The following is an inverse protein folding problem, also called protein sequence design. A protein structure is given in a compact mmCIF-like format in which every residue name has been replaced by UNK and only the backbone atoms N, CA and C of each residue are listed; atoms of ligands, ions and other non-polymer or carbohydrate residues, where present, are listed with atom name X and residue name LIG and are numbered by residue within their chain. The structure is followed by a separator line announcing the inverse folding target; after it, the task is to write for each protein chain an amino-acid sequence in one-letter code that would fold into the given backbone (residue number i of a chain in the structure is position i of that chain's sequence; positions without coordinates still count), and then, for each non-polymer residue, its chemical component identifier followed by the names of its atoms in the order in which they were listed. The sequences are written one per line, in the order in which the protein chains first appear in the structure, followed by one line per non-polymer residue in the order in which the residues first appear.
data_IF_685250609057
#
_entry.id   IF_685250609057
#
_cell.length_a   1.000
_cell.length_b   1.000
_cell.length_c   1.000
_cell.angle_alpha   90.00
_cell.angle_beta   90.00
_cell.angle_gamma   90.00
#
_symmetry.space_group_name_H-M   'P 1'
#
loop_
_entity.id
_entity.type
_entity.pdbx_description
1 polymer ?
#
# COMPACT_ATOMS: atom_id res chain seq x y z
N UNK A 1 42.14 27.26 -3.53
CA UNK A 1 42.36 28.13 -4.90
C UNK A 1 41.67 29.62 -4.63
N UNK A 2 42.17 31.06 -5.26
CA UNK A 2 41.70 32.20 -4.41
C UNK A 2 40.76 32.43 -5.83
N UNK A 3 39.61 33.50 -5.66
CA UNK A 3 38.28 34.36 -6.56
C UNK A 3 39.03 33.71 -7.76
N UNK A 4 38.27 33.52 -9.02
CA UNK A 4 38.79 33.45 -10.37
C UNK A 4 39.61 32.52 -10.74
N UNK A 5 40.15 31.55 -10.15
CA UNK A 5 40.81 29.96 -10.65
C UNK A 5 40.10 28.82 -10.79
N UNK A 6 39.88 28.79 -12.25
CA UNK A 6 38.96 27.37 -12.89
C UNK A 6 39.97 26.11 -12.14
N UNK A 7 38.43 25.34 -11.30
CA UNK A 7 38.72 24.21 -10.90
C UNK A 7 39.60 23.36 -11.55
N UNK A 8 40.57 22.38 -11.44
CA UNK A 8 41.17 21.30 -12.46
C UNK A 8 40.09 20.32 -12.91
N UNK A 9 40.05 20.43 -13.98
CA UNK A 9 38.88 19.60 -14.49
C UNK A 9 38.92 17.98 -13.65
N UNK A 10 40.07 17.20 -13.77
CA UNK A 10 40.05 16.50 -12.79
C UNK A 10 39.58 16.21 -11.42
N UNK A 11 39.94 17.38 -10.57
CA UNK A 11 38.66 17.40 -9.55
C UNK A 11 37.54 17.80 -9.29
N UNK A 12 36.81 18.23 -10.77
CA UNK A 12 35.37 18.46 -11.29
C UNK A 12 35.15 17.42 -10.77
N UNK A 13 35.55 16.14 -11.84
CA UNK A 13 35.17 14.89 -11.72
C UNK A 13 35.25 14.02 -11.11
N UNK A 14 36.18 14.01 -10.51
CA UNK A 14 36.54 13.22 -9.18
C UNK A 14 35.03 14.25 -7.94
N UNK A 15 34.42 15.31 -7.77
CA UNK A 15 33.54 15.98 -6.87
C UNK A 15 32.47 15.35 -7.35
N UNK A 16 31.94 15.43 -8.71
CA UNK A 16 31.02 15.07 -9.45
C UNK A 16 30.80 13.02 -8.68
N UNK A 17 31.82 12.13 -9.50
CA UNK A 17 31.91 10.80 -8.66
C UNK A 17 31.48 10.57 -7.33
N UNK A 18 32.20 11.54 -6.59
CA UNK A 18 32.10 11.66 -4.77
C UNK A 18 30.09 11.78 -4.41
N UNK A 19 29.81 12.93 -5.33
CA UNK A 19 28.49 13.27 -5.41
C UNK A 19 27.26 11.78 -5.52
N UNK A 20 27.66 11.39 -6.61
CA UNK A 20 27.09 10.14 -7.29
C UNK A 20 27.08 8.96 -6.09
N UNK A 21 28.09 8.88 -5.45
CA UNK A 21 28.22 7.98 -4.97
C UNK A 21 27.40 8.23 -3.34
N UNK A 22 27.08 9.43 -3.28
CA UNK A 22 26.52 10.03 -1.95
C UNK A 22 24.52 9.36 -2.23
N UNK A 23 24.40 9.68 -3.71
CA UNK A 23 23.49 9.50 -4.07
C UNK A 23 22.03 10.21 -3.65
N UNK A 24 22.14 10.80 -2.52
CA UNK A 24 20.90 11.66 -2.34
C UNK A 24 20.52 12.77 -3.52
N UNK A 25 19.65 12.87 -3.50
CA UNK A 25 18.49 13.99 -5.01
C UNK A 25 19.51 15.69 -4.63
N UNK A 26 19.92 15.82 -3.77
CA UNK A 26 20.92 17.27 -3.88
C UNK A 26 21.76 17.18 -4.48
N UNK A 27 22.66 15.96 -4.00
CA UNK A 27 23.98 15.73 -4.73
C UNK A 27 23.98 15.00 -6.11
N UNK A 28 23.04 14.62 -6.42
CA UNK A 28 22.74 13.98 -7.96
C UNK A 28 22.33 15.47 -8.88
N UNK A 29 21.54 16.66 -8.60
CA UNK A 29 21.99 17.80 -8.80
C UNK A 29 23.45 18.57 -8.87
N UNK A 30 23.95 18.52 -7.67
CA UNK A 30 25.41 19.02 -8.07
C UNK A 30 26.36 18.49 -8.73
N UNK A 31 25.97 16.79 -9.10
CA UNK A 31 26.91 15.70 -9.97
C UNK A 31 26.43 16.48 -11.40
N UNK A 32 25.22 16.95 -11.75
CA UNK A 32 24.84 17.11 -13.49
C UNK A 32 24.84 18.49 -13.30
N UNK A 33 25.04 19.52 -12.74
CA UNK A 33 25.49 20.67 -12.87
C UNK A 33 26.84 20.62 -13.30
N UNK A 34 27.61 19.57 -12.64
CA UNK A 34 29.31 19.70 -13.01
C UNK A 34 29.10 19.05 -14.11
N UNK A 35 28.69 17.99 -14.40
CA UNK A 35 28.62 17.33 -16.12
C UNK A 35 28.19 18.13 -17.08
N UNK A 36 27.26 19.33 -16.97
CA UNK A 36 26.48 20.19 -17.53
C UNK A 36 28.03 21.51 -18.07
N UNK A 37 28.57 21.63 -16.99
CA UNK A 37 29.36 22.47 -16.94
C UNK A 37 30.71 22.62 -17.71
N UNK A 38 31.12 20.20 -17.63
CA UNK A 38 32.09 19.97 -18.46
C UNK A 38 32.00 19.94 -19.73
N UNK A 39 30.79 19.85 -20.67
CA UNK A 39 29.51 19.46 -21.53
C UNK A 39 29.82 20.71 -22.22
N UNK A 40 29.48 21.89 -21.29
CA UNK A 40 29.44 23.22 -22.34
C UNK A 40 30.97 23.70 -23.04
N UNK A 41 31.94 23.62 -22.06
CA UNK A 41 33.03 23.65 -22.37
C UNK A 41 34.09 22.48 -24.02
N UNK A 42 33.09 21.46 -23.70
CA UNK A 42 33.93 20.40 -24.21
C UNK A 42 32.31 19.24 -24.61
N UNK A 43 31.94 19.47 -25.84
CA UNK A 43 30.52 18.79 -25.84
C UNK A 43 30.98 17.56 -26.12
N UNK A 44 32.01 17.08 -26.92
CA UNK A 44 32.17 15.77 -26.94
C UNK A 44 33.40 15.02 -25.96
N UNK A 45 33.32 15.20 -24.81
CA UNK A 45 33.87 14.75 -23.88
C UNK A 45 33.77 13.40 -22.91
N UNK A 46 34.30 12.28 -23.23
CA UNK A 46 33.22 11.01 -22.86
C UNK A 46 33.57 10.84 -21.78
N UNK A 47 34.40 11.36 -20.44
CA UNK A 47 34.49 11.26 -19.13
C UNK A 47 32.87 12.02 -19.04
N UNK A 48 33.01 13.35 -19.36
CA UNK A 48 32.09 13.95 -19.00
C UNK A 48 30.51 13.60 -19.51
N UNK A 49 30.17 13.02 -20.62
CA UNK A 49 29.45 12.41 -21.38
C UNK A 49 28.95 10.89 -20.43
N UNK A 50 29.38 10.29 -19.76
CA UNK A 50 29.93 9.11 -19.15
C UNK A 50 29.23 9.76 -17.51
N UNK A 51 29.77 11.02 -17.12
CA UNK A 51 29.23 11.28 -15.88
C UNK A 51 27.65 11.69 -15.53
N UNK A 52 27.73 12.52 -17.13
CA UNK A 52 25.85 12.80 -17.12
C UNK A 52 25.24 11.23 -17.15
N UNK A 53 25.54 10.37 -18.32
CA UNK A 53 24.79 9.08 -17.97
C UNK A 53 24.48 8.33 -16.50
N UNK A 54 26.01 8.58 -15.85
CA UNK A 54 25.60 8.31 -14.23
C UNK A 54 24.91 8.81 -13.40
N UNK A 55 24.65 10.18 -13.91
CA UNK A 55 23.81 11.31 -13.38
C UNK A 55 22.40 11.00 -13.59
N UNK A 56 21.73 10.58 -14.74
CA UNK A 56 20.40 9.72 -14.91
C UNK A 56 20.05 8.84 -14.53
N UNK A 57 21.18 7.94 -14.56
CA UNK A 57 20.91 6.52 -14.33
C UNK A 57 20.83 6.33 -12.42
N UNK A 58 21.46 7.36 -11.96
CA UNK A 58 20.83 7.39 -10.50
C UNK A 58 19.51 8.54 -10.07
N UNK A 59 18.73 8.91 -10.96
CA UNK A 59 17.46 9.55 -11.12
C UNK A 59 17.20 8.48 -11.95
N UNK A 60 17.21 7.25 -12.20
CA UNK A 60 16.36 6.70 -12.44
C UNK A 60 15.69 6.64 -14.08
N UNK A 61 16.35 7.31 -14.56
CA UNK A 61 15.96 7.46 -16.06
C UNK A 61 17.25 7.24 -17.14
N UNK A 62 16.73 5.68 -17.39
CA UNK A 62 17.64 4.49 -17.89
C UNK A 62 17.72 5.26 -19.12
N UNK A 63 16.93 5.84 -19.85
CA UNK A 63 16.72 5.82 -21.18
C UNK A 63 17.97 6.72 -21.55
N UNK A 64 17.90 8.10 -20.53
CA UNK A 64 19.12 9.29 -21.01
C UNK A 64 20.23 8.67 -21.07
N UNK A 65 20.00 7.78 -19.86
CA UNK A 65 21.70 7.24 -19.09
C UNK A 65 21.95 6.74 -19.90
N UNK A 66 21.14 5.46 -20.69
CA UNK A 66 21.92 4.89 -22.08
C UNK A 66 22.28 6.03 -23.54
N UNK A 67 21.28 6.35 -23.81
CA UNK A 67 21.58 7.73 -24.67
C UNK A 67 23.04 8.42 -24.28
N UNK A 68 23.38 8.95 -23.17
CA UNK A 68 24.46 9.12 -22.71
C UNK A 68 26.03 8.89 -23.27
N UNK A 69 25.65 7.00 -22.45
CA UNK A 69 26.99 6.30 -22.89
C UNK A 69 27.17 6.29 -24.21
N UNK A 70 25.94 6.30 -25.16
CA UNK A 70 26.06 5.59 -26.33
C UNK A 70 26.89 6.91 -26.84
N UNK A 71 26.65 8.09 -26.78
CA UNK A 71 27.21 9.46 -26.96
C UNK A 71 28.95 9.30 -26.86
N UNK A 72 29.03 9.14 -25.44
CA UNK A 72 30.57 8.65 -25.25
C UNK A 72 30.97 7.64 -25.88
N UNK A 73 30.30 6.56 -26.33
CA UNK A 73 30.95 5.76 -27.30
C UNK A 73 30.94 6.19 -28.55
N UNK A 74 30.30 7.05 -29.12
CA UNK A 74 30.54 7.79 -29.93
C UNK A 74 32.02 8.57 -30.65
N UNK A 75 31.89 9.01 -29.04
CA UNK A 75 33.81 9.92 -29.35
C UNK A 75 34.77 9.07 -28.84
N UNK A 76 34.69 7.76 -27.73
CA UNK A 76 35.84 7.22 -27.87
C UNK A 76 35.29 5.92 -27.75
N UNK A 77 34.82 5.11 -28.49
CA UNK A 77 34.53 3.49 -28.58
C UNK A 77 35.32 2.92 -27.80
N UNK A 78 36.10 3.05 -27.52
CA UNK A 78 37.25 1.98 -26.76
C UNK A 78 37.35 2.50 -24.88
N UNK A 79 35.65 3.55 -24.54
CA UNK A 79 35.98 3.87 -23.12
C UNK A 79 35.71 2.90 -22.41
N UNK A 80 36.07 2.32 -21.88
CA UNK A 80 35.66 1.00 -20.48
C UNK A 80 34.61 1.19 -19.91
N UNK A 81 34.69 2.39 -19.42
CA UNK A 81 33.61 2.65 -18.17
C UNK A 81 32.38 3.32 -18.91
N UNK A 82 32.00 3.47 -19.90
CA UNK A 82 30.99 3.99 -20.83
C UNK A 82 30.27 2.22 -21.30
N UNK A 83 31.19 1.63 -21.87
CA UNK A 83 30.81 0.17 -22.27
C UNK A 83 30.36 -0.79 -20.56
N UNK A 84 30.91 -0.20 -19.57
CA UNK A 84 30.62 -1.28 -18.13
C UNK A 84 29.39 -0.52 -18.09
N UNK A 85 29.28 0.69 -17.68
CA UNK A 85 27.92 1.80 -17.22
C UNK A 85 26.36 0.77 -18.23
N UNK A 86 27.09 0.97 -19.99
CA UNK A 86 25.89 0.73 -20.62
C UNK A 86 25.44 -0.76 -20.35
N UNK A 87 26.71 -1.86 -20.47
CA UNK A 87 25.97 -3.37 -19.87
C UNK A 87 25.09 -3.18 -18.66
N UNK A 88 25.77 -2.75 -17.38
CA UNK A 88 25.31 -2.70 -16.62
C UNK A 88 23.88 -2.15 -16.38
N UNK A 89 23.56 -0.71 -17.01
CA UNK A 89 21.90 -0.52 -17.27
C UNK A 89 21.58 -1.16 -17.77
N UNK A 90 21.63 -1.40 -19.00
CA UNK A 90 21.16 -2.88 -20.22
C UNK A 90 20.67 -3.64 -19.33
N UNK A 91 21.77 -4.69 -18.39
CA UNK A 91 21.05 -5.56 -17.94
C UNK A 91 20.23 -5.45 -16.91
N UNK A 92 19.85 -4.40 -15.86
CA UNK A 92 19.23 -4.01 -15.19
C UNK A 92 17.71 -3.72 -15.61
N UNK A 93 17.67 -3.24 -16.44
CA UNK A 93 16.38 -2.73 -17.60
C UNK A 93 15.91 -4.40 -17.82
N UNK A 94 16.33 -4.93 -18.17
CA UNK A 94 15.66 -6.00 -19.26
C UNK A 94 15.56 -7.29 -17.97
N UNK A 95 16.05 -7.11 -16.97
CA UNK A 95 15.79 -8.13 -15.91
C UNK A 95 14.65 -7.71 -15.43
N UNK A 96 14.82 -6.41 -15.03
CA UNK A 96 13.55 -5.67 -14.62
C UNK A 96 12.19 -5.66 -15.48
N UNK A 97 12.56 -6.15 -16.38
CA UNK A 97 11.37 -6.12 -17.51
C UNK A 97 10.50 -7.65 -18.09
N UNK A 98 11.80 -8.42 -17.35
CA UNK A 98 11.66 -10.01 -17.71
C UNK A 98 10.71 -10.45 -16.33
N UNK A 99 11.06 -9.44 -14.68
CA UNK A 99 10.28 -10.11 -13.75
C UNK A 99 9.09 -9.62 -14.04
N UNK A 100 8.69 -8.17 -15.04
CA UNK A 100 7.50 -7.67 -15.04
C UNK A 100 6.76 -8.67 -15.70
N UNK A 101 7.36 -9.00 -16.68
CA UNK A 101 6.51 -10.41 -17.93
C UNK A 101 6.07 -11.09 -16.97
N UNK A 102 7.08 -11.98 -16.17
CA UNK A 102 6.57 -13.24 -15.10
C UNK A 102 5.31 -13.27 -14.05
N UNK A 103 5.14 -11.47 -13.55
CA UNK A 103 4.78 -10.93 -12.82
C UNK A 103 3.19 -10.84 -13.82
N UNK A 104 3.07 -10.36 -14.94
CA UNK A 104 1.88 -10.33 -15.91
C UNK A 104 1.35 -11.88 -15.98
N UNK A 105 2.24 -12.74 -16.39
CA UNK A 105 1.94 -14.08 -16.77
C UNK A 105 1.74 -14.95 -15.44
N UNK A 106 1.28 -14.39 -13.61
CA UNK A 106 0.64 -15.01 -12.95
C UNK A 106 1.93 -15.76 -11.87
N UNK A 107 2.97 -15.99 -13.01
CA UNK A 107 4.12 -16.80 -12.04
C UNK A 107 4.95 -15.79 -11.16
N UNK A 108 4.50 -15.87 -10.26
CA UNK A 108 5.21 -14.66 -9.02
C UNK A 108 6.37 -14.90 -8.41
N UNK A 109 6.43 -16.84 -8.13
CA UNK A 109 8.51 -16.71 -7.66
C UNK A 109 8.77 -16.60 -8.92
N UNK A 110 8.87 -16.71 -9.67
CA UNK A 110 9.70 -16.43 -11.21
C UNK A 110 10.20 -15.13 -11.13
N UNK A 111 9.31 -14.26 -10.68
CA UNK A 111 9.11 -13.13 -10.73
C UNK A 111 9.97 -12.60 -9.59
N UNK A 112 9.78 -13.16 -8.38
CA UNK A 112 10.70 -13.41 -7.38
C UNK A 112 12.10 -13.20 -7.46
N UNK A 113 12.76 -14.11 -8.07
CA UNK A 113 13.68 -15.05 -8.47
C UNK A 113 14.17 -13.97 -9.59
N UNK A 114 13.83 -13.56 -10.66
CA UNK A 114 13.84 -12.16 -12.11
C UNK A 114 14.50 -11.01 -10.52
N UNK A 115 13.32 -10.44 -10.26
CA UNK A 115 14.17 -8.98 -9.35
C UNK A 115 15.14 -9.16 -8.48
N UNK A 116 15.52 -10.47 -7.79
CA UNK A 116 16.60 -10.42 -6.91
C UNK A 116 17.65 -10.51 -7.45
N UNK A 117 17.49 -11.53 -8.68
CA UNK A 117 18.71 -11.41 -9.34
C UNK A 117 19.37 -9.86 -9.55
N UNK A 118 18.14 -9.12 -10.12
CA UNK A 118 18.50 -7.91 -10.49
C UNK A 118 18.87 -6.68 -9.65
N UNK A 119 18.55 -6.88 -8.52
CA UNK A 119 19.00 -6.76 -7.20
C UNK A 119 20.78 -6.69 -6.68
N UNK A 120 20.92 -7.82 -7.13
CA UNK A 120 22.60 -8.18 -7.41
C UNK A 120 23.82 -7.31 -8.32
N UNK A 121 22.67 -6.81 -9.74
CA UNK A 121 23.80 -6.12 -10.57
C UNK A 121 24.40 -4.39 -10.11
N UNK A 122 23.76 -4.08 -9.60
CA UNK A 122 23.84 -3.02 -8.68
C UNK A 122 23.02 -2.28 -7.47
N UNK A 123 23.99 -3.48 -6.54
CA UNK A 123 23.68 -2.78 -5.02
C UNK A 123 23.17 -1.74 -4.70
N UNK A 124 23.90 -0.40 -5.14
CA UNK A 124 24.33 0.84 -4.45
C UNK A 124 23.36 1.56 -5.38
N UNK A 125 22.36 1.32 -6.34
CA UNK A 125 21.77 2.27 -7.06
C UNK A 125 20.42 1.86 -6.15
N UNK A 126 20.04 2.93 -5.46
CA UNK A 126 18.71 3.16 -4.62
C UNK A 126 17.35 3.37 -5.04
N UNK A 127 17.55 4.26 -5.85
CA UNK A 127 16.69 4.75 -6.70
C UNK A 127 15.63 3.66 -7.46
N UNK A 128 16.39 2.27 -8.44
CA UNK A 128 15.93 1.11 -8.89
C UNK A 128 15.85 0.17 -7.78
N UNK A 129 16.87 0.05 -6.80
CA UNK A 129 16.56 -0.96 -5.81
C UNK A 129 15.12 -0.88 -5.27
N UNK A 130 14.60 0.43 -4.95
CA UNK A 130 13.26 0.71 -4.38
C UNK A 130 12.86 0.24 -5.27
N UNK A 131 12.43 0.67 -6.71
CA UNK A 131 11.69 -0.04 -7.52
C UNK A 131 11.36 -1.34 -7.50
N UNK A 132 12.32 -2.16 -7.53
CA UNK A 132 12.55 -3.69 -8.14
C UNK A 132 12.37 -4.54 -6.62
N UNK A 133 12.66 -4.01 -5.14
CA UNK A 133 11.96 -4.52 -4.23
C UNK A 133 10.44 -4.14 -3.93
N UNK A 134 10.21 -3.07 -4.45
CA UNK A 134 8.47 -2.75 -4.78
C UNK A 134 7.98 -3.85 -5.42
N UNK A 135 8.22 -4.04 -6.38
CA UNK A 135 7.86 -5.16 -7.45
C UNK A 135 7.75 -6.80 -6.80
N UNK A 136 8.64 -6.61 -5.90
CA UNK A 136 9.52 -8.27 -5.70
C UNK A 136 7.90 -8.56 -4.50
N UNK A 137 7.81 -7.31 -3.59
CA UNK A 137 6.87 -7.10 -2.31
C UNK A 137 5.43 -7.39 -2.92
N UNK A 138 5.13 -6.79 -3.96
CA UNK A 138 3.78 -6.86 -4.77
C UNK A 138 3.44 -8.62 -5.16
N UNK A 139 4.70 -9.45 -5.44
CA UNK A 139 4.21 -10.54 -5.96
C UNK A 139 4.46 -11.34 -4.59
N UNK A 140 5.71 -11.09 -3.43
CA UNK A 140 5.22 -11.70 -2.17
C UNK A 140 3.63 -11.29 -1.50
N UNK A 141 3.08 -10.79 -1.37
CA UNK A 141 1.83 -9.96 -1.24
C UNK A 141 0.40 -11.22 -1.70
N UNK A 142 0.98 -11.39 -3.63
CA UNK A 142 0.28 -12.37 -4.10
C UNK A 142 0.19 -13.75 -3.83
N UNK A 143 1.31 -14.21 -3.39
CA UNK A 143 1.42 -15.70 -3.00
C UNK A 143 1.31 -15.60 -1.43
N UNK A 144 1.02 -14.40 -0.57
CA UNK A 144 0.61 -14.44 0.98
C UNK A 144 1.72 -13.77 1.69
N UNK A 145 2.80 -14.13 0.84
CA UNK A 145 4.01 -14.14 2.37
C UNK A 145 3.78 -12.46 2.76
N UNK A 146 2.96 -12.50 3.80
CA UNK A 146 3.48 -10.72 3.60
C UNK A 146 4.47 -10.22 5.14
N UNK A 147 5.12 -11.14 5.51
CA UNK A 147 5.89 -10.42 6.55
C UNK A 147 7.16 -10.53 5.58
N UNK A 148 7.14 -11.21 4.79
CA UNK A 148 8.59 -11.22 3.55
C UNK A 148 8.60 -9.85 2.64
N UNK A 149 7.00 -9.52 2.66
CA UNK A 149 6.60 -8.43 1.50
C UNK A 149 6.45 -7.11 2.20
N UNK A 150 6.41 -7.31 3.57
CA UNK A 150 6.80 -5.17 4.22
C UNK A 150 8.20 -5.47 4.47
N UNK A 151 8.80 -6.77 4.80
CA UNK A 151 10.50 -6.53 4.84
C UNK A 151 10.87 -5.58 3.59
N UNK A 152 10.75 -6.35 2.58
CA UNK A 152 10.99 -5.62 1.40
C UNK A 152 10.26 -4.27 0.94
N UNK A 153 9.02 -4.28 1.38
CA UNK A 153 8.49 -2.58 1.34
C UNK A 153 9.39 -1.53 1.84
N UNK A 154 9.59 -1.59 3.26
CA UNK A 154 10.24 -1.01 4.45
C UNK A 154 11.80 -0.91 3.63
N UNK A 155 12.37 -1.76 2.89
CA UNK A 155 13.48 -1.43 2.76
C UNK A 155 13.70 -0.89 1.14
N UNK A 156 12.34 -0.75 0.56
CA UNK A 156 12.03 0.26 -0.44
C UNK A 156 12.27 1.42 -0.57
N UNK A 157 10.99 1.66 1.08
CA UNK A 157 11.05 3.02 1.43
C UNK A 157 12.26 3.62 2.51
N UNK A 158 13.41 2.75 2.98
CA UNK A 158 14.40 3.43 3.12
C UNK A 158 15.30 3.58 1.98
N UNK A 159 15.09 3.20 0.46
CA UNK A 159 16.07 3.37 -0.04
C UNK A 159 15.51 4.68 -0.59
N UNK A 160 14.29 4.59 -1.20
CA UNK A 160 13.97 6.01 -1.44
C UNK A 160 12.57 6.84 -0.53
N UNK A 161 12.45 7.48 0.37
CA UNK A 161 11.06 8.05 1.06
C UNK A 161 10.31 8.31 0.22
N UNK A 162 10.60 9.26 -0.82
CA UNK A 162 9.59 9.81 -1.82
C UNK A 162 8.81 8.87 -2.28
N UNK A 163 9.33 7.57 -2.54
CA UNK A 163 8.26 6.53 -3.32
C UNK A 163 7.02 6.06 -2.75
N UNK A 164 6.56 7.20 -3.08
CA UNK A 164 4.97 6.14 -2.75
C UNK A 164 4.29 5.17 -2.67
N UNK A 165 4.45 4.22 -4.38
CA UNK A 165 4.32 3.01 -4.66
C UNK A 165 4.84 2.23 -3.11
N UNK A 166 5.83 2.57 -2.60
CA UNK A 166 6.60 1.61 -2.12
C UNK A 166 5.64 1.85 -0.68
N UNK A 167 5.77 3.02 -0.41
CA UNK A 167 4.58 3.03 0.92
C UNK A 167 3.20 2.81 1.16
N UNK A 168 2.01 2.37 -0.19
CA UNK A 168 1.26 1.99 -0.65
C UNK A 168 1.16 0.48 -0.45
N UNK A 169 2.39 -0.10 -1.37
CA UNK A 169 2.46 -1.14 -0.75
C UNK A 169 3.09 -1.88 0.52
N UNK A 170 3.70 -1.04 1.64
CA UNK A 170 3.87 -1.36 2.60
C UNK A 170 2.37 -1.57 3.34
N UNK A 171 2.28 -0.18 3.33
CA UNK A 171 0.74 -0.42 3.70
C UNK A 171 -0.42 -1.79 3.81
N UNK A 172 -0.47 -1.65 1.87
CA UNK A 172 -1.57 -2.82 2.04
C UNK A 172 -0.63 -4.15 2.22
N UNK A 173 0.93 -4.41 2.69
CA UNK A 173 1.02 -5.49 3.15
C UNK A 173 0.50 -5.66 4.41
N UNK A 174 0.84 -4.74 5.42
CA UNK A 174 0.57 -4.49 6.65
C UNK A 174 -0.83 -5.05 6.75
N UNK A 175 -2.09 -4.89 6.19
CA UNK A 175 -3.26 -5.11 6.22
C UNK A 175 -3.24 -6.32 6.00
N UNK A 176 -3.12 -6.80 4.45
CA UNK A 176 -2.91 -8.35 4.70
C UNK A 176 -2.57 -9.05 5.53
N UNK A 177 -1.64 -8.53 6.50
CA UNK A 177 -0.73 -9.33 7.82
C UNK A 177 -1.96 -9.09 8.68
N UNK A 178 -2.83 -8.42 8.85
CA UNK A 178 -3.79 -8.13 10.08
C UNK A 178 -3.33 -7.16 10.55
N UNK A 179 -2.18 -6.67 10.23
CA UNK A 179 -1.35 -5.14 10.99
C UNK A 179 -2.25 -3.99 10.74
N UNK A 180 -3.79 -4.27 11.49
CA UNK A 180 -4.23 -2.65 10.74
C UNK A 180 -4.14 -1.49 11.09
N UNK A 181 -3.78 -1.85 12.19
CA UNK A 181 -3.31 -0.69 13.16
C UNK A 181 -1.98 0.58 12.51
N UNK A 182 -1.03 -0.30 12.05
CA UNK A 182 0.20 0.28 11.21
C UNK A 182 -0.58 0.64 10.02
N UNK A 183 -0.90 -0.58 8.89
CA UNK A 183 -1.59 -0.09 8.00
C UNK A 183 -2.55 0.96 7.60
N UNK A 184 -2.98 1.61 8.75
CA UNK A 184 -4.24 2.84 8.85
C UNK A 184 -3.00 4.38 9.26
N UNK A 185 -2.18 4.04 9.76
CA UNK A 185 -1.25 5.20 10.20
C UNK A 185 -0.03 5.36 8.70
N UNK A 186 0.30 4.37 8.07
CA UNK A 186 0.17 4.78 6.50
C UNK A 186 -0.06 5.09 5.67
N UNK A 187 -1.40 4.87 5.78
CA UNK A 187 -2.38 5.23 4.44
C UNK A 187 -2.86 6.98 4.82
N UNK A 188 -2.62 7.23 6.19
CA UNK A 188 -2.71 8.23 7.10
C UNK A 188 -1.75 9.31 6.23
N UNK A 189 -0.18 8.86 6.16
CA UNK A 189 0.78 8.93 6.20
C UNK A 189 0.93 9.77 4.93
N UNK A 190 1.16 8.49 4.13
CA UNK A 190 0.66 8.86 2.30
C UNK A 190 -0.50 9.81 2.20
N UNK A 191 -1.71 9.96 2.90
CA UNK A 191 -2.39 11.21 2.58
C UNK A 191 -2.04 12.15 2.55
N UNK A 192 -1.44 12.81 3.74
CA UNK A 192 -0.81 13.82 3.81
C UNK A 192 0.63 14.58 2.99
N UNK A 193 0.97 13.21 2.86
CA UNK A 193 2.10 13.37 1.70
C UNK A 193 1.54 13.89 0.17
N UNK A 194 0.30 13.11 0.04
CA UNK A 194 0.13 13.53 -1.19
C UNK A 194 -1.88 14.08 -1.31
N UNK A 195 -2.45 15.27 -1.20
CA UNK A 195 -3.20 15.27 -0.60
C UNK A 195 -4.30 15.00 -1.99
N UNK A 196 -3.42 15.86 -3.13
CA UNK A 196 -4.15 15.30 -4.91
C UNK A 196 -4.89 14.04 -5.38
N UNK A 197 -4.47 13.07 -4.74
CA UNK A 197 -4.74 11.54 -4.83
C UNK A 197 -6.18 11.06 -4.49
N UNK A 198 -6.90 11.34 -5.21
CA UNK A 198 -8.53 11.15 -4.72
C UNK A 198 -8.81 9.55 -4.46
N UNK A 199 -7.52 8.64 -4.73
CA UNK A 199 -7.59 7.24 -4.44
C UNK A 199 -7.65 6.82 -2.95
N UNK A 200 -6.43 7.85 -2.56
CA UNK A 200 -6.21 7.84 -0.74
C UNK A 200 -6.82 7.39 -0.21
N UNK A 201 -8.12 8.26 -0.21
CA UNK A 201 -9.18 8.86 1.11
C UNK A 201 -9.97 7.29 1.12
N UNK A 202 -10.23 6.55 0.04
CA UNK A 202 -10.92 5.40 0.23
C UNK A 202 -9.82 3.82 0.53
N UNK A 203 -8.76 3.94 0.43
CA UNK A 203 -8.13 3.00 0.95
C UNK A 203 -7.85 3.60 2.85
N UNK A 204 -7.85 4.50 2.97
CA UNK A 204 -7.93 4.71 4.24
C UNK A 204 -8.98 4.27 5.12
N UNK A 205 -10.47 4.99 4.49
CA UNK A 205 -11.52 4.32 4.79
C UNK A 205 -11.74 2.64 4.89
N UNK A 206 -10.82 2.32 3.99
CA UNK A 206 -11.46 0.38 4.23
C UNK A 206 -10.51 0.34 4.93
N UNK A 207 -8.98 0.78 5.26
CA UNK A 207 -8.42 0.15 6.56
C UNK A 207 -8.93 0.55 7.45
N UNK A 208 -9.46 1.70 7.80
CA UNK A 208 -10.13 2.29 8.85
C UNK A 208 -11.12 1.52 9.39
N UNK A 209 -12.16 1.10 8.29
CA UNK A 209 -13.02 0.03 8.37
C UNK A 209 -12.06 -1.86 8.91
N UNK A 210 -11.51 -1.61 8.34
CA UNK A 210 -10.61 -3.70 8.54
C UNK A 210 -9.89 -3.21 10.15
N UNK A 211 -9.91 -2.41 10.47
CA UNK A 211 -9.22 -1.95 11.99
C UNK A 211 -10.06 -1.88 12.41
N UNK A 212 -11.75 -1.48 11.91
CA UNK A 212 -12.55 -1.73 13.64
C UNK A 212 -13.09 -2.98 13.54
N UNK A 213 -13.26 -3.73 12.41
CA UNK A 213 -13.75 -5.21 11.99
C UNK A 213 -12.86 -5.91 13.13
N UNK A 214 -11.76 -6.05 13.08
CA UNK A 214 -10.11 -6.63 13.82
C UNK A 214 -10.45 -6.12 15.53
N UNK A 215 -10.80 -5.17 16.02
CA UNK A 215 -11.27 -4.93 17.30
C UNK A 215 -12.78 -5.04 17.42
N UNK A 216 -13.29 -5.25 16.58
CA UNK A 216 -14.62 -6.04 17.05
C UNK A 216 -14.56 -7.21 17.72
N UNK A 217 -15.77 -7.12 18.97
CA UNK A 217 -16.16 -8.44 19.54
C UNK A 217 -16.45 -9.65 18.65
N UNK A 218 -16.18 -10.79 19.12
CA UNK A 218 -16.19 -11.97 18.12
C UNK A 218 -17.50 -12.61 19.09
N UNK A 219 -18.72 -12.29 18.44
CA UNK A 219 -19.80 -12.46 18.98
C UNK A 219 -20.21 -13.81 18.85
N UNK A 220 -19.86 -14.69 17.71
CA UNK A 220 -19.67 -16.19 17.67
C UNK A 220 -18.87 -17.41 18.83
N UNK A 221 -17.52 -16.52 18.98
CA UNK A 221 -16.72 -16.89 20.46
C UNK A 221 -17.28 -16.44 21.54
N UNK A 222 -18.57 -15.33 21.36
CA UNK A 222 -18.60 -15.00 23.03
C UNK A 222 -19.79 -16.08 23.00
N UNK A 223 -20.97 -16.70 22.17
CA UNK A 223 -21.54 -16.89 22.24
C UNK A 223 -21.31 -18.90 22.79
N UNK A 224 -19.76 -18.97 22.02
CA UNK A 224 -19.36 -20.46 21.79
C UNK A 224 -20.26 -21.44 20.56
N UNK A 225 -20.54 -20.44 19.46
CA UNK A 225 -20.96 -21.42 18.12
C UNK A 225 -20.38 -20.98 17.29
N UNK A 226 -20.58 -21.78 16.25
CA UNK A 226 -19.88 -21.94 14.49
C UNK A 226 -20.12 -20.47 13.81
N UNK A 227 -19.55 -19.67 13.11
CA UNK A 227 -20.59 -19.24 12.09
C UNK A 227 -21.70 -20.04 11.40
N UNK A 228 -21.61 -20.19 10.48
CA UNK A 228 -22.83 -21.87 10.27
C UNK A 228 -23.74 -21.78 10.86
N UNK A 229 -23.69 -22.03 12.26
CA UNK A 229 -25.17 -21.76 13.62
C UNK A 229 -26.29 -21.58 12.91
N UNK A 230 -27.03 -22.25 12.83
CA UNK A 230 -28.64 -21.84 12.52
C UNK A 230 -29.57 -21.20 13.70
N UNK A 231 -30.39 -19.90 13.94
CA UNK A 231 -31.07 -19.60 14.81
C UNK A 231 -31.55 -20.22 15.55
N UNK A 232 -31.60 -21.28 15.75
CA UNK A 232 -31.98 -22.23 17.22
C UNK A 232 -30.87 -23.01 17.58
N UNK A 233 -29.87 -22.40 17.45
CA UNK A 233 -28.65 -22.64 18.12
C UNK A 233 -27.68 -21.69 18.56
N UNK A 234 -28.29 -20.74 18.44
CA UNK A 234 -27.56 -19.17 18.78
C UNK A 234 -28.56 -19.12 20.14
N UNK A 235 -29.93 -19.55 20.07
CA UNK A 235 -31.00 -19.49 20.86
C UNK A 235 -31.02 -20.35 22.15
N UNK A 236 -30.18 -21.63 21.55
CA UNK A 236 -29.93 -22.61 23.07
C UNK A 236 -28.74 -22.38 23.68
N UNK A 237 -27.51 -22.21 22.39
CA UNK A 237 -26.47 -21.62 23.17
C UNK A 237 -26.16 -20.36 24.37
N UNK A 238 -27.18 -19.39 24.00
CA UNK A 238 -27.70 -18.37 24.77
C UNK A 238 -28.18 -18.14 26.07
N UNK A 239 -29.38 -19.33 25.96
CA UNK A 239 -29.94 -19.62 27.51
C UNK A 239 -28.82 -20.61 27.83
N UNK A 240 -27.92 -21.47 27.59
CA UNK A 240 -26.77 -22.06 28.14
C UNK A 240 -26.64 -21.46 28.99
N UNK A 241 -25.71 -20.63 28.40
CA UNK A 241 -24.29 -19.34 28.95
C UNK A 241 -25.17 -18.14 29.71
N UNK A 242 -26.50 -18.18 29.45
CA UNK A 242 -26.57 -16.77 30.29
C UNK A 242 -27.17 -17.27 31.96
N UNK A 243 -27.38 -18.55 31.78
CA UNK A 243 -27.69 -19.13 33.26
C UNK A 243 -25.96 -19.22 33.86
N UNK A 244 -24.94 -19.47 33.26
CA UNK A 244 -23.70 -19.98 33.63
C UNK A 244 -22.95 -18.36 34.02
N UNK A 245 -23.43 -17.39 33.26
CA UNK A 245 -22.69 -16.10 33.30
C UNK A 245 -23.58 -14.86 34.23
N UNK A 246 -24.79 -15.94 34.66
CA UNK A 246 -25.35 -14.88 35.48
C UNK A 246 -25.10 -14.31 36.66
N UNK A 247 -25.19 -12.72 36.57
CA UNK A 247 -24.63 -11.53 37.71
C UNK A 247 -24.46 -12.34 39.18
N UNK A 248 -26.16 -12.66 39.33
CA UNK A 248 -25.98 -13.13 40.47
C UNK A 248 -25.53 -14.33 41.19
N UNK A 249 -25.17 -15.19 40.30
CA UNK A 249 -23.91 -16.63 40.41
C UNK A 249 -22.98 -16.00 40.13
N UNK A 250 -22.41 -14.96 40.06
CA UNK A 250 -20.96 -14.46 39.92
C UNK A 250 -20.34 -13.16 40.17
N UNK A 251 -21.10 -13.19 41.99
CA UNK A 251 -20.97 -12.01 42.45
C UNK A 251 -19.77 -11.66 42.74
N UNK A 252 -18.58 -12.30 42.94
CA UNK A 252 -17.31 -12.51 42.96
C UNK A 252 -16.63 -12.25 41.45
N UNK A 253 -16.93 -11.96 40.54
CA UNK A 253 -16.47 -11.47 39.71
C UNK A 253 -16.99 -10.24 39.12
N UNK A 254 -15.73 -9.30 38.79
CA UNK A 254 -16.35 -7.50 39.06
C UNK A 254 -16.41 -7.86 37.59
N UNK A 255 -16.46 -8.48 36.30
CA UNK A 255 -16.92 -8.25 35.19
C UNK A 255 -17.86 -9.28 35.16
N UNK A 256 -18.94 -9.53 35.89
CA UNK A 256 -19.94 -10.64 35.21
C UNK A 256 -20.68 -9.75 34.68
N UNK A 257 -21.28 -8.89 34.96
CA UNK A 257 -22.42 -7.70 34.46
C UNK A 257 -21.78 -7.34 32.78
N UNK A 258 -20.50 -7.05 33.02
CA UNK A 258 -20.33 -6.86 30.49
C UNK A 258 -19.71 -7.81 30.57
N UNK A 259 -19.67 -9.63 31.27
CA UNK A 259 -19.78 -10.31 30.77
C UNK A 259 -21.08 -10.71 29.78
N UNK A 260 -22.21 -10.75 30.75
CA UNK A 260 -23.45 -10.93 30.53
C UNK A 260 -24.56 -9.84 29.31
N UNK A 261 -23.47 -8.53 29.51
CA UNK A 261 -23.93 -7.57 28.53
C UNK A 261 -23.50 -8.07 27.36
N UNK A 262 -22.22 -8.56 26.95
CA UNK A 262 -21.36 -8.74 26.02
C UNK A 262 -22.10 -10.04 25.26
N UNK A 263 -22.49 -10.97 26.20
CA UNK A 263 -23.39 -12.34 26.08
C UNK A 263 -24.90 -12.12 24.76
N UNK A 264 -25.31 -10.90 25.79
CA UNK A 264 -26.48 -10.66 25.52
C UNK A 264 -26.56 -9.48 24.21
N UNK A 265 -25.76 -8.82 23.83
CA UNK A 265 -25.43 -8.05 22.60
C UNK A 265 -25.41 -9.20 21.56
N UNK A 266 -24.61 -10.06 21.83
CA UNK A 266 -23.94 -11.09 20.54
C UNK A 266 -25.47 -12.20 20.22
N UNK A 267 -26.19 -12.35 21.48
CA UNK A 267 -27.51 -12.79 20.97
C UNK A 267 -28.78 -11.96 20.16
N UNK A 268 -28.48 -10.94 21.01
CA UNK A 268 -29.45 -9.39 19.52
C UNK A 268 -29.19 -9.73 18.28
N UNK A 269 -28.06 -9.52 18.37
CA UNK A 269 -27.15 -9.68 17.03
C UNK A 269 -27.03 -10.85 16.12
N UNK A 270 -27.02 -11.79 16.54
CA UNK A 270 -26.69 -12.74 15.83
C UNK A 270 -27.94 -14.32 15.58
N UNK A 271 -29.11 -13.57 16.49
CA UNK A 271 -30.64 -14.48 16.52
C UNK A 271 -31.23 -13.63 15.44
N UNK A 272 -31.64 -12.43 14.71
CA UNK A 272 -31.74 -11.43 13.74
C UNK A 272 -31.47 -11.96 12.32
N UNK A 273 -31.95 -12.31 11.66
CA UNK A 273 -30.97 -13.02 10.04
C UNK A 273 -30.45 -11.25 9.50
N UNK A 274 -31.27 -10.38 9.89
CA UNK A 274 -30.50 -8.97 8.96
C UNK A 274 -29.57 -8.24 9.86
N UNK A 275 -29.76 -8.38 10.80
CA UNK A 275 -28.24 -8.19 11.69
C UNK A 275 -27.22 -9.51 11.71
N UNK A 276 -27.13 -9.93 11.76
CA UNK A 276 -26.45 -11.41 11.80
C UNK A 276 -25.54 -10.84 9.88
N UNK A 277 -26.22 -10.45 9.13
CA UNK A 277 -25.88 -10.36 8.22
C UNK A 277 -25.24 -9.53 7.93
N UNK A 278 -25.53 -8.35 8.41
CA UNK A 278 -25.00 -6.84 8.93
C UNK A 278 -23.44 -7.40 9.32
N UNK A 279 -23.55 -8.23 10.58
CA UNK A 279 -22.35 -8.72 10.68
C UNK A 279 -21.39 -8.82 10.47
N UNK A 280 -22.24 -10.37 9.61
CA UNK A 280 -21.38 -10.60 8.97
C UNK A 280 -20.47 -10.16 8.06
N UNK A 281 -21.07 -9.38 7.02
CA UNK A 281 -20.31 -8.10 5.91
C UNK A 281 -19.62 -7.18 6.74
N UNK A 282 -19.57 -6.71 8.18
CA UNK A 282 -19.55 -5.66 8.69
C UNK A 282 -20.53 -4.37 8.49
N UNK A 283 -21.31 -4.33 7.50
CA UNK A 283 -22.05 -3.09 7.52
C UNK A 283 -22.56 -2.56 8.77
N UNK A 284 -22.76 -2.87 9.62
CA UNK A 284 -22.89 -2.02 11.07
C UNK A 284 -21.97 -1.50 11.56
N UNK A 285 -21.10 -1.48 11.04
CA UNK A 285 -19.59 -0.78 11.09
C UNK A 285 -19.33 0.71 10.35
N UNK A 286 -20.44 0.67 9.42
CA UNK A 286 -20.61 1.39 8.29
C UNK A 286 -21.05 2.80 8.52
N UNK A 287 -20.67 3.89 8.63
CA UNK A 287 -21.33 5.32 8.81
C UNK A 287 -22.75 5.14 7.32
N UNK A 288 -23.81 5.58 7.67
CA UNK A 288 -24.83 5.76 6.76
C UNK A 288 -24.68 6.44 5.69
N UNK A 289 -24.01 7.32 5.95
CA UNK A 289 -23.26 8.00 4.64
C UNK A 289 -22.46 7.59 3.34
N UNK A 290 -21.82 6.80 4.12
CA UNK A 290 -20.55 5.72 3.57
C UNK A 290 -21.49 4.87 2.84
N UNK A 291 -22.46 4.62 3.24
CA UNK A 291 -23.55 3.03 2.52
C UNK A 291 -24.50 3.38 1.24
N UNK A 292 -24.32 4.73 1.35
CA UNK A 292 -24.78 5.52 0.18
C UNK A 292 -24.22 6.23 -0.82
N UNK A 293 -22.79 6.46 -0.41
CA UNK A 293 -21.59 7.15 -1.25
C UNK A 293 -20.68 6.61 -2.05
N UNK A 294 -20.88 4.90 -2.23
CA UNK A 294 -19.98 4.30 -2.94
C UNK A 294 -20.70 3.63 -4.27
N UNK A 295 -20.92 4.44 -5.36
CA UNK A 295 -21.52 4.28 -6.89
C UNK A 295 -21.38 5.13 -7.33
N UNK A 296 -20.41 4.80 -8.20
CA UNK A 296 -20.52 6.09 -9.53
C UNK A 296 -20.98 5.47 -10.50
N UNK A 297 -22.08 6.09 -11.00
CA UNK A 297 -22.70 6.26 -12.73
C UNK A 297 -24.24 5.20 -12.71
N UNK A 298 -25.36 6.36 -12.68
CA UNK A 298 -25.91 5.55 -13.37
C UNK A 298 -27.44 5.75 -12.77
N UNK A 299 -28.20 7.37 -13.41
CA UNK A 299 -29.60 7.68 -13.51
C UNK A 299 -30.54 7.44 -12.38
N UNK A 300 -31.28 8.46 -11.54
CA UNK A 300 -32.39 8.47 -11.38
C UNK A 300 -32.29 9.26 -10.54
N UNK A 301 -33.27 10.32 -10.21
CA UNK A 301 -32.87 11.66 -9.41
C UNK A 301 -33.53 11.15 -8.28
N UNK A 302 -32.99 12.22 -7.09
CA UNK A 302 -32.76 12.30 -5.47
C UNK A 302 -34.33 12.13 -5.10
N UNK A 303 -34.44 10.96 -4.45
CA UNK A 303 -35.33 10.81 -3.44
C UNK A 303 -35.42 11.34 -2.22
N UNK A 304 -35.69 12.15 -1.83
CA UNK A 304 -36.43 12.91 -0.56
C UNK A 304 -35.84 12.09 0.40
N UNK A 305 -35.28 12.34 1.98
CA UNK A 305 -35.37 11.35 2.92
C UNK A 305 -36.79 11.18 3.80
N UNK A 306 -37.46 12.50 3.77
CA UNK A 306 -39.14 12.71 3.85
C UNK A 306 -39.91 11.65 3.04
N UNK A 307 -39.37 11.21 1.78
CA UNK A 307 -40.29 10.21 1.16
C UNK A 307 -40.14 9.11 1.67
N UNK A 308 -38.75 8.38 2.02
CA UNK A 308 -38.38 7.55 1.81
C UNK A 308 -39.10 6.79 3.64
N UNK A 309 -39.21 7.88 4.53
CA UNK A 309 -39.39 7.30 5.65
C UNK A 309 -41.72 7.38 5.73
N UNK A 310 -41.93 7.96 4.68
CA UNK A 310 -43.24 7.64 4.34
C UNK A 310 -43.68 6.18 3.55
N UNK A 311 -42.85 5.86 3.26
CA UNK A 311 -42.67 4.37 2.37
C UNK A 311 -42.89 3.25 3.66
N UNK A 312 -41.66 3.45 4.30
CA UNK A 312 -41.84 2.58 5.42
C UNK A 312 -42.91 2.84 6.57
N UNK A 313 -43.63 3.90 6.52
CA UNK A 313 -44.51 4.02 7.55
C UNK A 313 -45.87 3.33 6.99
N UNK A 314 -46.34 2.78 6.46
CA UNK A 314 -47.51 2.83 5.65
C UNK A 314 -48.02 0.68 5.36
N UNK A 315 -46.83 0.03 5.61
CA UNK A 315 -47.17 -1.12 5.71
C UNK A 315 -47.30 -1.77 6.90
N UNK A 316 -47.84 -1.38 7.99
CA UNK A 316 -48.57 -1.91 9.14
C UNK A 316 -49.40 -2.12 9.69
N UNK A 317 -50.44 -1.70 8.69
CA UNK A 317 -52.04 -1.71 9.35
C UNK A 317 -52.82 -3.21 8.84
N UNK A 318 -52.82 -3.92 10.12
CA UNK A 318 -54.06 -4.83 10.42
C UNK A 318 -55.34 -5.02 10.12
N UNK A 319 -56.04 -5.71 9.46
CA UNK A 319 -56.85 -5.91 9.21
C UNK A 319 -57.78 -6.42 10.31
N UNK A 320 -59.00 -5.65 10.45
CA UNK A 320 -60.06 -6.21 11.67
C UNK A 320 -61.51 -4.88 11.32
N UNK A 321 -62.38 -6.31 10.68
CA UNK A 321 -63.38 -5.97 10.53
C UNK A 321 -64.28 -5.39 11.65
N UNK A 322 -65.52 -4.86 11.67
CA UNK A 322 -66.75 -4.69 12.88
C UNK A 322 -67.84 -3.37 12.46
N UNK A 323 -68.86 -3.68 11.68
CA UNK A 323 -70.09 -3.36 11.63
C UNK A 323 -70.12 -2.12 12.48
N UNK A 324 -71.74 -1.47 12.10
CA UNK A 324 -72.74 -0.52 12.23
C UNK A 324 -72.91 0.76 13.47
N UNK A 325 -73.47 1.29 13.48
CA UNK A 325 -74.84 1.83 12.71
C UNK A 325 -75.40 3.01 12.67
#
# INVERSE_FOLDING_TARGET
LGPGVLKPRKWQLLRGDAHLLVGRENNLGEAQGIAMALLRNNAQDPEALVLRGRVFYGQGDNTKAIQSFRMALTCDPDYRDAVKWLKTVQKLDRMKEEGNVEFKAGRFQAAIEKYSEALQVDPNNHSINAKLLQNRAQCKIKLKQYNEAIADAEKAVSLDPSYLKARKTKANALGQAGNWEESVREWKAIQEADPEDRTIPKEVRRAELELKKSLRKDYYKILGVEKDCGPDDVKKAYRKMAIKLHPDKNLDDPDAEAKFKDLSEAYETLSDPQKKAAYDNGDDLMDPADMFGGGGMGGMGGIDPEILFSMMGNQGGFGGGGFRS
#
